data_IF_818105832567
#
_entry.id   IF_818105832567
#
_cell.length_a   1.000
_cell.length_b   1.000
_cell.length_c   1.000
_cell.angle_alpha   90.00
_cell.angle_beta   90.00
_cell.angle_gamma   90.00
#
_symmetry.space_group_name_H-M   'P 1'
#
loop_
_entity.id
_entity.type
_entity.pdbx_description
1 polymer ?
#
# COMPACT_ATOMS: atom_id res chain seq x y z
N UNK A 1 -2.71 20.01 42.59
CA UNK A 1 -2.68 18.48 42.57
C UNK A 1 -3.83 18.01 42.56
N UNK A 2 -4.32 17.47 43.83
CA UNK A 2 -5.60 16.48 44.23
C UNK A 2 -7.23 17.41 43.63
N UNK A 3 -6.99 18.61 43.68
CA UNK A 3 -8.34 19.52 43.13
C UNK A 3 -8.20 19.07 41.90
N UNK A 4 -7.07 19.09 41.10
CA UNK A 4 -7.28 19.23 39.74
C UNK A 4 -7.58 17.66 39.15
N UNK A 5 -7.03 17.01 39.79
CA UNK A 5 -7.33 15.28 39.37
C UNK A 5 -9.11 14.72 40.33
N UNK A 6 -9.03 15.50 41.02
CA UNK A 6 -10.34 15.05 41.20
C UNK A 6 -11.74 15.80 40.06
N UNK A 7 -11.03 17.25 39.45
CA UNK A 7 -11.69 17.67 38.23
C UNK A 7 -12.00 16.49 37.14
N UNK A 8 -10.70 16.24 36.77
CA UNK A 8 -10.35 15.46 35.97
C UNK A 8 -11.25 13.64 36.02
N UNK A 9 -11.41 13.45 37.37
CA UNK A 9 -11.82 12.32 37.36
C UNK A 9 -13.38 12.74 37.55
N UNK A 10 -14.11 13.15 37.56
CA UNK A 10 -15.17 13.93 37.05
C UNK A 10 -15.77 14.23 35.71
N UNK A 11 -14.58 14.02 34.80
CA UNK A 11 -14.96 14.04 33.52
C UNK A 11 -14.77 13.06 32.36
N UNK A 12 -14.96 13.18 31.34
CA UNK A 12 -14.81 12.08 30.34
C UNK A 12 -13.63 11.62 30.11
N UNK A 13 -14.09 10.08 29.73
CA UNK A 13 -12.21 9.24 30.03
C UNK A 13 -11.14 9.64 29.19
N UNK A 14 -11.37 10.38 28.09
CA UNK A 14 -10.15 11.17 27.51
C UNK A 14 -9.91 12.14 28.25
N UNK A 15 -10.58 12.94 28.99
CA UNK A 15 -9.74 13.85 29.33
C UNK A 15 -9.17 13.73 30.91
N UNK A 16 -9.52 12.63 31.16
CA UNK A 16 -8.89 11.37 32.60
C UNK A 16 -7.49 11.07 31.79
N UNK A 17 -7.29 10.73 30.70
CA UNK A 17 -6.45 10.32 30.04
C UNK A 17 -5.50 11.78 30.19
N UNK A 18 -5.99 12.41 29.31
CA UNK A 18 -5.18 13.42 28.97
C UNK A 18 -4.41 13.94 30.47
N UNK A 19 -5.06 13.85 31.69
CA UNK A 19 -4.62 14.49 32.74
C UNK A 19 -3.63 13.85 33.20
N UNK A 20 -4.00 12.40 32.86
CA UNK A 20 -2.71 11.61 33.23
C UNK A 20 -1.27 11.68 32.40
N UNK A 21 -1.81 11.58 31.19
CA UNK A 21 -0.80 11.65 30.42
C UNK A 21 0.33 13.35 30.57
N UNK A 22 -0.28 14.37 30.84
CA UNK A 22 0.42 15.75 30.64
C UNK A 22 -0.26 16.86 31.94
N UNK A 23 -1.79 16.41 32.20
CA UNK A 23 -2.26 17.64 33.44
C UNK A 23 -1.66 17.63 34.87
N UNK A 24 -1.31 15.98 35.15
CA UNK A 24 -0.70 16.20 36.26
C UNK A 24 0.65 16.81 36.62
N UNK A 25 1.65 16.76 35.73
CA UNK A 25 2.80 17.53 35.90
C UNK A 25 2.66 18.75 36.00
N UNK A 26 1.95 19.60 34.97
CA UNK A 26 1.04 21.33 34.81
C UNK A 26 0.41 21.58 36.28
N UNK A 27 -0.60 20.50 37.09
CA UNK A 27 -0.97 20.84 37.82
C UNK A 27 0.29 20.41 39.27
N UNK A 28 1.04 19.77 39.26
CA UNK A 28 2.26 19.74 40.23
C UNK A 28 2.88 21.13 40.03
N UNK A 29 3.28 21.99 38.88
CA UNK A 29 4.21 22.60 39.09
C UNK A 29 3.40 23.84 39.44
N UNK A 30 1.86 24.07 39.29
CA UNK A 30 1.19 24.96 39.75
C UNK A 30 1.35 24.92 41.17
N UNK A 31 1.19 24.05 41.95
CA UNK A 31 1.22 23.78 43.20
C UNK A 31 2.66 24.14 44.07
N UNK A 32 3.62 23.43 43.08
CA UNK A 32 4.98 23.95 43.48
C UNK A 32 5.54 25.64 43.53
N UNK A 33 4.82 26.29 42.20
CA UNK A 33 5.32 27.61 42.07
C UNK A 33 4.11 28.25 43.44
N UNK A 34 3.03 27.90 43.70
CA UNK A 34 2.63 28.63 44.56
C UNK A 34 2.85 28.26 46.31
N UNK A 35 3.57 27.38 45.83
CA UNK A 35 4.84 27.08 47.46
C UNK A 35 5.56 27.65 47.40
N UNK A 36 6.43 28.01 46.62
CA UNK A 36 7.56 29.38 46.39
C UNK A 36 7.46 30.90 46.46
N UNK A 37 5.96 30.83 46.09
CA UNK A 37 5.58 31.89 46.41
C UNK A 37 4.91 32.62 48.19
N UNK A 38 4.37 31.50 48.77
CA UNK A 38 4.59 31.36 50.05
C UNK A 38 5.54 31.67 51.00
N UNK A 39 6.23 30.50 50.53
CA UNK A 39 7.99 30.69 51.24
C UNK A 39 8.70 31.96 51.06
N UNK A 40 8.42 32.46 49.93
CA UNK A 40 9.08 34.14 49.69
C UNK A 40 8.65 34.99 50.50
N UNK A 41 7.35 34.97 50.74
CA UNK A 41 6.49 35.54 51.32
C UNK A 41 6.66 36.14 52.78
N UNK A 42 6.63 34.53 52.98
CA UNK A 42 7.18 34.23 54.69
C UNK A 42 8.62 34.44 54.66
N UNK A 43 9.39 34.40 54.14
CA UNK A 43 10.88 35.10 54.10
C UNK A 43 10.94 36.51 54.37
N UNK A 44 9.82 37.15 53.11
CA UNK A 44 9.65 38.87 53.19
C UNK A 44 9.49 39.18 55.16
N UNK A 45 8.26 38.41 55.38
CA UNK A 45 7.81 38.84 56.07
C UNK A 45 8.60 38.47 57.79
N UNK A 46 9.34 37.91 57.60
CA UNK A 46 10.73 37.05 59.09
C UNK A 46 11.41 38.58 58.58
N UNK A 47 12.30 38.62 57.41
CA UNK A 47 13.07 39.74 57.35
C UNK A 47 12.28 40.58 57.72
N UNK A 48 11.44 41.38 57.49
CA UNK A 48 10.90 42.86 58.20
C UNK A 48 10.63 42.33 59.17
N UNK A 49 10.17 41.52 60.31
CA UNK A 49 10.17 41.13 61.33
C UNK A 49 11.45 41.10 62.11
N UNK A 50 12.45 40.77 61.84
CA UNK A 50 13.83 41.08 61.90
C UNK A 50 14.38 42.15 61.86
N UNK A 51 14.07 42.67 61.06
CA UNK A 51 14.44 44.24 61.05
C UNK A 51 13.65 45.23 62.49
N UNK A 52 12.54 45.43 62.49
CA UNK A 52 11.89 45.42 63.24
C UNK A 52 11.95 45.29 64.81
N UNK A 53 12.37 44.05 65.13
CA UNK A 53 13.11 43.30 66.36
C UNK A 53 14.71 43.73 66.63
N UNK A 54 15.20 44.22 65.26
CA UNK A 54 17.08 45.11 65.49
C UNK A 54 16.41 46.36 66.02
N UNK A 55 15.46 47.14 65.65
CA UNK A 55 15.27 48.60 65.69
C UNK A 55 14.85 48.19 67.38
N UNK A 56 13.98 47.36 67.70
CA UNK A 56 13.62 47.49 69.48
C UNK A 56 14.67 47.31 70.36
N UNK A 57 15.65 46.41 70.05
CA UNK A 57 16.95 46.14 70.18
C UNK A 57 17.80 47.18 70.68
N UNK A 58 18.38 48.25 69.89
CA UNK A 58 18.72 49.60 69.89
C UNK A 58 17.22 50.45 70.27
N UNK A 59 16.24 50.57 70.46
CA UNK A 59 15.78 51.61 71.60
C UNK A 59 15.74 51.05 72.01
N UNK A 60 15.59 49.74 73.14
CA UNK A 60 15.79 48.88 74.25
C UNK A 60 17.28 49.65 74.91
N UNK A 61 18.07 49.83 73.85
CA UNK A 61 20.12 49.95 74.72
C UNK A 61 20.07 51.83 74.78
N UNK A 62 19.11 52.43 73.76
CA UNK A 62 19.04 53.83 74.04
C UNK A 62 18.57 54.23 75.25
N UNK A 63 17.82 53.19 76.05
CA UNK A 63 16.47 53.28 76.86
C UNK A 63 17.19 53.02 78.11
N UNK A 64 18.31 52.04 77.89
CA UNK A 64 19.27 51.50 78.98
C UNK A 64 20.55 52.94 79.23
N UNK A 65 20.90 53.05 78.12
CA UNK A 65 21.87 54.25 78.51
C UNK A 65 21.21 55.03 79.40
N UNK A 66 20.30 55.66 78.84
CA UNK A 66 19.64 56.82 79.59
C UNK A 66 19.15 56.64 80.79
N UNK A 67 18.76 55.36 81.45
CA UNK A 67 18.09 55.22 82.88
C UNK A 67 19.59 54.96 83.55
N UNK A 68 20.63 54.21 83.14
CA UNK A 68 21.88 54.63 83.25
C UNK A 68 22.61 56.12 83.91
N UNK A 69 22.08 56.89 83.00
CA UNK A 69 23.07 58.32 83.16
C UNK A 69 22.01 59.12 84.47
N UNK A 70 20.64 58.62 84.90
CA UNK A 70 20.32 59.23 85.71
C UNK A 70 20.20 58.21 86.90
N UNK A 71 20.69 57.19 87.00
CA UNK A 71 20.98 55.90 87.79
C UNK A 71 19.68 55.66 88.60
N UNK A 72 19.05 55.28 87.58
CA UNK A 72 17.52 54.62 87.67
C UNK A 72 18.09 53.07 87.04
N UNK A 73 18.54 52.18 87.97
CA UNK A 73 18.91 50.81 88.02
C UNK A 73 18.09 50.29 88.00
N UNK A 74 17.18 50.25 88.45
CA UNK A 74 15.61 49.24 87.87
C UNK A 74 15.54 49.51 86.55
N UNK A 75 14.95 50.73 85.92
CA UNK A 75 14.88 50.76 84.70
C UNK A 75 15.90 50.39 83.84
N UNK A 76 16.97 50.61 83.76
CA UNK A 76 18.17 50.25 83.19
C UNK A 76 18.12 48.51 83.08
N UNK A 77 17.61 47.83 84.12
CA UNK A 77 17.85 46.45 84.30
C UNK A 77 16.79 46.04 83.31
N UNK A 78 15.42 46.55 83.25
CA UNK A 78 14.10 46.08 82.29
C UNK A 78 14.55 46.69 80.85
N UNK A 79 15.35 47.55 80.56
CA UNK A 79 15.29 47.93 79.34
C UNK A 79 16.62 47.21 78.76
N UNK A 80 17.65 46.70 79.94
CA UNK A 80 18.83 45.47 79.29
C UNK A 80 17.95 44.22 78.95
N UNK A 81 17.17 43.69 79.75
CA UNK A 81 16.20 42.67 79.76
C UNK A 81 15.14 42.86 78.14
N UNK A 82 14.96 44.02 77.81
CA UNK A 82 13.93 44.39 76.64
C UNK A 82 14.91 44.20 75.12
N UNK A 83 16.21 44.61 75.59
CA UNK A 83 17.06 44.49 74.55
C UNK A 83 17.45 43.27 74.13
N UNK A 84 17.98 41.96 75.41
CA UNK A 84 17.72 40.69 74.86
C UNK A 84 17.10 40.17 74.39
N UNK A 85 15.83 40.60 75.04
CA UNK A 85 14.47 39.75 74.64
C UNK A 85 14.34 39.98 73.16
N UNK A 86 14.61 41.20 72.45
CA UNK A 86 14.40 41.42 71.13
C UNK A 86 15.86 41.23 70.15
N UNK A 87 16.87 41.03 70.69
CA UNK A 87 17.81 40.29 70.39
C UNK A 87 17.83 38.89 69.68
N UNK A 88 16.89 38.20 71.07
CA UNK A 88 16.80 36.89 70.83
C UNK A 88 15.63 37.03 69.29
N UNK A 89 14.36 37.48 69.49
CA UNK A 89 13.50 37.93 68.35
C UNK A 89 14.18 37.71 67.14
N UNK A 90 15.05 38.59 66.85
CA UNK A 90 15.64 39.27 65.43
C UNK A 90 16.37 37.75 65.19
N UNK A 91 17.18 37.14 66.20
CA UNK A 91 18.03 35.47 65.80
C UNK A 91 17.14 34.75 65.35
N UNK A 92 16.12 34.70 65.53
CA UNK A 92 15.03 33.65 65.63
C UNK A 92 14.09 34.26 63.99
N UNK A 93 14.04 35.45 64.21
CA UNK A 93 13.27 36.11 62.69
C UNK A 93 14.47 35.75 61.67
N UNK A 94 15.19 35.80 61.99
CA UNK A 94 16.83 35.35 60.74
C UNK A 94 16.81 34.17 60.55
N UNK A 95 16.79 32.91 61.36
CA UNK A 95 16.22 31.81 61.21
C UNK A 95 15.68 30.99 60.64
N UNK A 96 14.27 31.81 60.73
CA UNK A 96 12.79 31.91 60.11
C UNK A 96 12.87 32.11 58.35
N UNK A 97 13.65 33.77 58.33
CA UNK A 97 14.02 33.97 57.10
C UNK A 97 15.08 32.98 56.29
N UNK A 98 15.93 32.46 57.06
CA UNK A 98 16.90 31.25 56.13
C UNK A 98 16.17 30.04 55.57
N UNK A 99 15.08 29.39 56.58
CA UNK A 99 14.32 28.19 56.34
C UNK A 99 13.23 28.43 55.14
N UNK A 100 12.61 29.89 55.10
CA UNK A 100 11.88 30.49 54.50
C UNK A 100 12.76 29.93 52.62
N UNK A 101 13.86 30.98 52.57
CA UNK A 101 14.19 30.56 51.60
C UNK A 101 14.85 29.32 50.99
N UNK A 102 15.53 28.67 51.56
CA UNK A 102 15.69 26.93 51.03
C UNK A 102 14.19 26.23 51.05
N UNK A 103 13.23 26.51 51.85
CA UNK A 103 11.74 25.93 51.58
C UNK A 103 11.61 26.50 49.85
N UNK A 104 11.87 27.88 49.70
CA UNK A 104 11.21 28.49 48.61
C UNK A 104 12.39 27.59 47.15
N UNK A 105 13.79 28.13 47.51
CA UNK A 105 14.52 27.01 46.79
C UNK A 105 13.99 26.08 46.01
N UNK A 106 14.14 24.79 47.14
CA UNK A 106 13.13 23.57 46.69
C UNK A 106 12.39 23.44 45.96
N UNK A 107 11.24 24.59 46.59
CA UNK A 107 9.60 23.94 45.50
C UNK A 107 10.51 24.73 44.21
N UNK A 108 11.22 25.78 43.98
CA UNK A 108 11.40 25.76 42.36
C UNK A 108 11.98 24.99 41.45
N UNK A 109 13.21 24.50 42.60
CA UNK A 109 13.68 23.22 41.79
C UNK A 109 13.25 22.02 41.78
N UNK A 110 12.03 21.89 42.66
CA UNK A 110 10.84 20.91 41.99
C UNK A 110 9.51 21.42 40.85
N UNK A 111 9.43 22.37 41.04
CA UNK A 111 8.84 23.37 39.58
C UNK A 111 9.09 23.23 38.09
N UNK A 112 10.90 23.16 38.25
CA UNK A 112 11.79 23.25 37.09
C UNK A 112 11.43 21.73 36.93
N UNK A 113 11.67 20.88 37.59
CA UNK A 113 11.73 19.38 37.77
C UNK A 113 10.38 18.62 36.79
N UNK A 114 9.48 19.54 37.50
CA UNK A 114 7.88 19.11 36.52
C UNK A 114 7.92 19.67 35.37
N UNK A 115 8.40 20.71 35.43
CA UNK A 115 8.37 21.45 33.78
C UNK A 115 9.03 20.71 32.93
N UNK A 116 10.19 20.21 33.34
CA UNK A 116 10.76 19.38 32.32
C UNK A 116 10.32 17.85 32.12
N UNK A 117 9.28 17.10 32.78
CA UNK A 117 8.84 15.91 32.40
C UNK A 117 7.46 16.44 32.04
N UNK A 118 7.08 17.49 32.27
CA UNK A 118 5.96 18.13 31.63
C UNK A 118 6.40 18.35 29.84
N UNK A 119 7.21 19.08 29.63
CA UNK A 119 7.93 18.89 28.02
C UNK A 119 8.34 18.02 27.54
N UNK A 120 8.77 16.99 28.39
CA UNK A 120 9.18 15.69 27.74
C UNK A 120 7.59 14.70 27.23
N UNK A 121 6.93 14.65 28.12
CA UNK A 121 5.73 14.14 28.26
C UNK A 121 4.87 15.04 26.55
N UNK A 122 4.89 16.07 26.50
CA UNK A 122 4.27 16.85 25.34
C UNK A 122 4.81 16.32 24.36
N UNK A 123 6.40 15.95 23.80
CA UNK A 123 7.18 15.56 23.07
C UNK A 123 7.01 14.02 22.83
N UNK A 124 6.87 13.44 23.68
CA UNK A 124 6.32 12.32 23.01
C UNK A 124 4.65 12.33 22.72
N UNK A 125 4.03 12.65 23.33
CA UNK A 125 2.93 12.70 22.51
C UNK A 125 2.70 13.29 21.51
N UNK A 126 3.30 14.24 20.61
CA UNK A 126 3.62 14.87 19.96
C UNK A 126 4.37 13.66 18.88
N UNK A 127 5.19 13.15 18.70
CA UNK A 127 6.07 11.98 18.08
C UNK A 127 4.45 10.47 18.06
N UNK A 128 4.09 10.72 18.79
CA UNK A 128 2.88 9.13 18.80
C UNK A 128 2.01 9.77 18.31
N UNK A 129 1.72 11.10 17.58
CA UNK A 129 0.58 11.39 16.94
C UNK A 129 1.39 11.39 15.28
N UNK A 130 2.41 11.75 15.53
CA UNK A 130 3.29 11.84 13.88
C UNK A 130 3.01 10.26 13.49
N UNK A 131 3.30 9.49 14.37
CA UNK A 131 3.73 7.73 13.96
C UNK A 131 2.35 7.11 13.56
N UNK A 132 1.38 7.43 14.41
CA UNK A 132 0.17 7.48 13.97
C UNK A 132 -1.02 8.08 12.91
N UNK A 133 -0.53 9.16 12.48
CA UNK A 133 -0.65 9.66 11.06
C UNK A 133 0.24 8.91 9.78
N UNK A 134 1.38 8.67 10.39
CA UNK A 134 2.58 7.85 9.41
C UNK A 134 1.47 6.36 8.86
N UNK A 135 1.09 5.84 10.13
CA UNK A 135 0.90 4.29 10.42
C UNK A 135 -0.79 4.35 9.64
N UNK A 136 -1.74 5.69 9.76
CA UNK A 136 -2.83 6.10 8.89
C UNK A 136 -2.95 5.94 7.39
N UNK A 137 -1.36 6.71 6.70
CA UNK A 137 -1.09 6.98 5.58
C UNK A 137 -0.64 5.47 4.93
N UNK A 138 -0.02 4.51 6.08
CA UNK A 138 0.66 3.54 5.76
C UNK A 138 -1.04 2.21 5.04
N UNK A 139 -1.60 2.26 6.03
CA UNK A 139 -3.00 1.80 6.22
C UNK A 139 -3.84 2.11 4.89
N UNK A 140 -3.98 3.60 4.48
CA UNK A 140 -4.48 3.82 3.21
C UNK A 140 -4.17 3.32 2.29
N UNK A 141 -2.54 3.59 1.88
CA UNK A 141 -2.15 3.02 0.97
C UNK A 141 -2.01 1.36 0.44
N UNK A 142 -2.05 0.76 1.45
CA UNK A 142 -2.36 -0.74 1.66
C UNK A 142 -3.43 -1.23 1.21
N UNK A 143 -4.58 -0.58 1.81
CA UNK A 143 -5.91 -0.46 1.42
C UNK A 143 -6.44 0.17 -0.35
N UNK A 144 -5.57 0.65 -0.89
CA UNK A 144 -5.75 1.33 -2.13
C UNK A 144 -5.28 0.73 -3.41
N UNK A 145 -3.74 -0.23 -2.52
CA UNK A 145 -3.32 -1.17 -3.05
C UNK A 145 -4.04 -2.52 -3.31
N UNK A 146 -4.58 -2.98 -2.17
CA UNK A 146 -5.39 -4.11 -2.64
C UNK A 146 -6.72 -3.92 -3.35
N UNK A 147 -7.33 -2.77 -3.02
CA UNK A 147 -8.54 -1.97 -4.18
C UNK A 147 -8.48 -2.66 -5.75
N UNK A 148 -6.95 -2.00 -5.93
CA UNK A 148 -6.07 -2.00 -7.58
C UNK A 148 -5.97 -3.60 -7.92
N UNK A 149 -5.47 -4.14 -6.48
CA UNK A 149 -5.21 -5.73 -7.07
C UNK A 149 -6.81 -6.59 -7.21
N UNK A 150 -7.68 -6.32 -6.81
CA UNK A 150 -9.23 -6.95 -6.99
C UNK A 150 -9.66 -6.64 -7.70
N UNK A 151 -9.38 -5.48 -8.46
CA UNK A 151 -10.00 -4.96 -9.64
C UNK A 151 -9.04 -5.84 -10.72
N UNK A 152 -7.74 -5.37 -11.01
CA UNK A 152 -7.06 -6.63 -12.22
C UNK A 152 -7.49 -7.75 -11.96
N UNK A 153 -7.35 -8.37 -11.22
CA UNK A 153 -7.91 -10.07 -10.14
C UNK A 153 -8.89 -9.82 -10.78
N UNK A 154 -9.87 -9.12 -10.85
CA UNK A 154 -11.77 -9.63 -11.67
C UNK A 154 -11.35 -8.94 -13.15
N UNK A 155 -11.00 -8.03 -13.38
CA UNK A 155 -10.94 -8.03 -15.36
C UNK A 155 -10.05 -9.34 -15.45
N UNK A 156 -8.96 -9.86 -15.25
CA UNK A 156 -8.36 -10.98 -15.48
C UNK A 156 -9.21 -12.23 -15.54
N UNK A 157 -9.91 -12.10 -14.74
CA UNK A 157 -10.93 -13.52 -14.84
C UNK A 157 -12.05 -13.21 -15.41
N UNK A 158 -12.41 -12.05 -15.76
CA UNK A 158 -13.34 -11.78 -17.10
C UNK A 158 -12.78 -11.64 -18.59
N UNK A 159 -11.49 -11.57 -18.50
CA UNK A 159 -10.45 -11.83 -20.19
C UNK A 159 -10.73 -13.54 -20.11
N UNK A 160 -10.28 -14.17 -18.78
CA UNK A 160 -10.14 -15.59 -18.97
C UNK A 160 -11.47 -16.31 -19.21
N UNK A 161 -12.72 -15.89 -18.79
CA UNK A 161 -13.81 -16.17 -19.26
C UNK A 161 -13.89 -16.37 -20.44
N UNK A 162 -13.75 -14.66 -21.24
CA UNK A 162 -14.17 -14.53 -22.40
C UNK A 162 -13.65 -15.58 -23.77
N UNK A 163 -11.88 -15.59 -23.02
CA UNK A 163 -11.21 -16.54 -23.88
C UNK A 163 -11.64 -17.87 -24.47
N UNK A 164 -12.15 -18.93 -24.21
CA UNK A 164 -12.66 -19.94 -24.19
C UNK A 164 -14.33 -19.69 -25.23
N UNK A 165 -14.80 -18.97 -25.03
CA UNK A 165 -16.12 -18.64 -25.57
C UNK A 165 -15.21 -17.97 -27.52
N UNK A 166 -14.52 -17.17 -27.14
CA UNK A 166 -13.91 -16.27 -28.78
C UNK A 166 -12.97 -17.67 -29.61
N UNK A 167 -12.09 -18.51 -28.61
CA UNK A 167 -11.87 -19.50 -28.89
C UNK A 167 -12.51 -20.51 -29.77
N UNK A 168 -13.89 -21.13 -29.26
CA UNK A 168 -14.98 -21.27 -29.68
C UNK A 168 -15.70 -20.86 -31.19
N UNK A 169 -15.30 -19.63 -30.88
CA UNK A 169 -16.37 -19.10 -32.11
C UNK A 169 -15.61 -19.33 -33.46
N UNK A 170 -13.95 -18.76 -33.33
CA UNK A 170 -12.78 -19.42 -34.53
C UNK A 170 -12.87 -20.39 -34.56
N UNK A 171 -12.92 -21.35 -33.92
CA UNK A 171 -13.06 -23.13 -33.96
C UNK A 171 -14.20 -23.49 -35.01
N UNK A 172 -15.10 -23.01 -34.59
CA UNK A 172 -16.18 -22.92 -35.71
C UNK A 172 -16.05 -22.16 -37.43
N UNK A 173 -15.32 -20.76 -37.11
CA UNK A 173 -15.42 -20.45 -37.76
C UNK A 173 -14.46 -20.75 -38.86
N UNK A 174 -13.03 -21.05 -38.71
CA UNK A 174 -12.48 -22.45 -39.16
C UNK A 174 -13.00 -23.51 -40.01
N UNK A 175 -13.61 -23.82 -39.12
CA UNK A 175 -14.53 -25.35 -39.20
C UNK A 175 -15.53 -24.87 -40.41
N UNK A 176 -15.70 -23.93 -40.54
CA UNK A 176 -16.97 -23.62 -41.69
C UNK A 176 -15.92 -23.21 -42.75
N UNK A 177 -15.38 -22.79 -43.39
CA UNK A 177 -14.45 -22.19 -44.17
C UNK A 177 -13.40 -23.39 -44.82
N UNK A 178 -12.89 -24.34 -43.73
CA UNK A 178 -12.69 -25.75 -44.77
C UNK A 178 -13.82 -26.46 -44.75
N UNK A 179 -14.51 -26.33 -44.67
CA UNK A 179 -15.88 -27.42 -45.08
C UNK A 179 -15.82 -27.09 -46.70
N UNK A 180 -16.51 -25.45 -46.75
CA UNK A 180 -16.70 -24.55 -47.81
C UNK A 180 -15.82 -24.98 -49.32
N UNK A 181 -14.22 -24.84 -48.22
CA UNK A 181 -12.95 -25.01 -49.40
C UNK A 181 -12.98 -26.62 -49.73
N UNK A 182 -13.83 -27.36 -48.89
CA UNK A 182 -13.55 -29.15 -48.86
C UNK A 182 -15.09 -29.36 -50.01
N UNK A 183 -15.76 -28.52 -50.32
CA UNK A 183 -16.77 -28.55 -50.90
C UNK A 183 -16.63 -28.15 -52.55
N UNK A 184 -15.75 -27.23 -52.38
CA UNK A 184 -15.19 -26.78 -53.69
C UNK A 184 -14.25 -27.54 -54.76
N UNK A 185 -13.22 -27.74 -53.24
CA UNK A 185 -12.53 -28.92 -54.32
C UNK A 185 -12.96 -29.91 -54.92
N UNK A 186 -13.92 -30.97 -54.05
CA UNK A 186 -14.79 -31.74 -54.44
C UNK A 186 -15.57 -31.34 -55.60
N UNK A 187 -16.08 -30.05 -55.84
CA UNK A 187 -16.69 -29.66 -57.07
C UNK A 187 -16.41 -29.98 -58.04
N UNK A 188 -14.87 -29.26 -57.73
CA UNK A 188 -14.02 -28.98 -58.96
C UNK A 188 -13.37 -30.46 -59.95
N UNK A 189 -13.02 -31.26 -58.80
CA UNK A 189 -12.75 -32.75 -58.77
C UNK A 189 -13.90 -33.33 -59.36
N UNK A 190 -15.23 -33.55 -59.05
CA UNK A 190 -16.25 -34.10 -59.98
C UNK A 190 -16.00 -33.24 -61.65
N UNK A 191 -16.30 -32.34 -61.64
CA UNK A 191 -15.92 -31.48 -62.98
C UNK A 191 -14.79 -31.88 -63.82
N UNK A 192 -13.73 -31.93 -63.24
CA UNK A 192 -12.26 -32.41 -63.93
C UNK A 192 -12.62 -34.27 -64.30
N UNK A 193 -13.15 -35.04 -63.52
CA UNK A 193 -13.64 -35.99 -64.17
C UNK A 193 -14.84 -36.51 -64.98
N UNK A 194 -15.39 -35.60 -64.51
CA UNK A 194 -16.88 -35.13 -65.81
C UNK A 194 -16.03 -35.05 -67.49
N UNK A 195 -15.44 -33.88 -67.34
CA UNK A 195 -14.56 -33.45 -68.27
C UNK A 195 -13.47 -35.08 -69.16
N UNK A 196 -12.90 -35.20 -68.39
CA UNK A 196 -11.78 -36.50 -68.49
C UNK A 196 -12.42 -38.05 -69.09
N UNK A 197 -14.13 -38.03 -68.33
CA UNK A 197 -14.86 -38.81 -69.16
C UNK A 197 -15.78 -38.56 -70.45
N UNK A 198 -15.70 -37.52 -70.71
CA UNK A 198 -15.89 -36.51 -71.96
C UNK A 198 -14.86 -37.06 -72.97
N UNK A 199 -13.78 -36.32 -72.38
CA UNK A 199 -12.46 -36.69 -73.15
C UNK A 199 -12.29 -37.89 -73.96
N UNK A 200 -12.32 -38.86 -72.72
CA UNK A 200 -12.49 -40.27 -73.23
C UNK A 200 -13.49 -41.09 -74.17
N UNK A 201 -14.81 -40.41 -74.42
CA UNK A 201 -15.57 -40.69 -74.73
C UNK A 201 -15.15 -40.46 -76.65
N UNK A 202 -15.27 -39.57 -76.58
CA UNK A 202 -14.45 -38.59 -77.92
C UNK A 202 -13.74 -39.53 -78.54
N UNK A 203 -12.78 -39.44 -77.98
CA UNK A 203 -11.62 -40.47 -78.16
C UNK A 203 -11.62 -41.77 -78.99
N UNK A 204 -12.92 -42.71 -78.08
CA UNK A 204 -13.19 -43.39 -78.08
C UNK A 204 -14.31 -43.64 -79.40
N UNK A 205 -14.83 -42.62 -79.72
CA UNK A 205 -15.44 -42.24 -80.85
C UNK A 205 -14.60 -42.16 -82.59
N UNK A 206 -13.71 -41.35 -82.10
CA UNK A 206 -13.05 -41.04 -83.14
C UNK A 206 -11.90 -42.31 -83.48
N UNK A 207 -11.40 -42.95 -82.45
CA UNK A 207 -10.79 -44.07 -82.65
C UNK A 207 -11.95 -45.02 -83.72
N UNK A 208 -12.95 -45.79 -83.15
CA UNK A 208 -13.69 -45.86 -83.62
C UNK A 208 -14.55 -45.87 -85.44
N UNK A 209 -14.38 -44.26 -85.76
CA UNK A 209 -14.45 -43.85 -86.98
C UNK A 209 -13.48 -44.16 -87.66
N UNK A 210 -12.26 -43.56 -86.85
CA UNK A 210 -10.64 -44.05 -87.73
C UNK A 210 -10.54 -45.93 -88.00
N UNK A 211 -11.02 -46.64 -87.20
CA UNK A 211 -11.27 -48.07 -87.46
C UNK A 211 -12.06 -48.60 -88.70
N UNK A 212 -13.44 -47.27 -88.69
CA UNK A 212 -14.18 -47.64 -89.86
C UNK A 212 -13.75 -47.06 -91.47
N UNK A 213 -13.13 -46.68 -91.24
CA UNK A 213 -12.13 -45.61 -92.65
C UNK A 213 -10.43 -46.66 -93.53
N UNK A 214 -10.70 -47.70 -92.55
CA UNK A 214 -9.39 -48.49 -93.67
C UNK A 214 -9.58 -49.44 -94.17
N UNK A 215 -9.05 -49.56 -95.21
CA UNK A 215 -9.55 -49.99 -96.29
C UNK A 215 -9.43 -51.44 -95.70
N UNK A 216 -10.34 -52.72 -96.09
CA UNK A 216 -10.32 -54.04 -96.08
C UNK A 216 -9.52 -54.71 -96.94
N UNK A 217 -8.16 -55.30 -96.92
CA UNK A 217 -7.29 -55.92 -97.56
C UNK A 217 -7.44 -57.36 -97.85
N UNK A 218 -7.93 -57.65 -99.17
CA UNK A 218 -7.97 -58.96 -99.52
C UNK A 218 -6.50 -59.50 -100.25
N UNK A 219 -6.17 -60.71 -99.78
CA UNK A 219 -5.27 -61.33 -100.43
C UNK A 219 -5.97 -62.58 -101.34
N UNK A 220 -4.99 -62.03 -102.78
CA UNK A 220 -5.51 -63.57 -103.82
C UNK A 220 -4.51 -64.04 -103.94
N UNK A 221 -3.97 -65.23 -104.06
CA UNK A 221 -2.80 -66.48 -104.05
C UNK A 221 -2.83 -66.54 -105.95
N UNK A 222 -2.04 -65.37 -106.47
CA UNK A 222 -1.68 -65.65 -107.69
C UNK A 222 -0.65 -64.30 -108.24
N UNK A 223 0.01 -64.51 -107.88
CA UNK A 223 1.45 -63.48 -108.67
C UNK A 223 0.88 -62.20 -108.56
N UNK A 224 0.90 -61.42 -107.78
CA UNK A 224 1.10 -59.71 -108.09
C UNK A 224 1.88 -59.03 -106.58
N UNK A 225 2.47 -58.86 -106.19
CA UNK A 225 3.05 -58.39 -104.88
C UNK A 225 2.54 -56.81 -105.05
N UNK A 226 2.05 -56.60 -106.11
CA UNK A 226 1.95 -54.96 -106.35
C UNK A 226 0.89 -54.18 -105.73
N UNK A 227 0.05 -55.19 -105.62
CA UNK A 227 -1.45 -54.43 -104.98
C UNK A 227 -1.80 -54.13 -103.77
N UNK A 228 -0.80 -55.61 -102.67
CA UNK A 228 -0.76 -55.37 -101.09
C UNK A 228 -0.44 -55.06 -100.32
N UNK A 229 1.26 -54.50 -100.88
CA UNK A 229 2.02 -53.48 -100.34
C UNK A 229 1.46 -52.37 -99.93
N UNK A 230 0.76 -51.88 -100.89
CA UNK A 230 0.55 -49.99 -100.89
C UNK A 230 -0.74 -50.07 -100.07
N UNK A 231 -1.53 -51.46 -99.83
CA UNK A 231 -2.69 -51.51 -99.03
C UNK A 231 -1.97 -51.42 -97.45
N UNK A 232 -1.38 -52.23 -97.05
CA UNK A 232 -0.89 -52.79 -95.68
C UNK A 232 -0.15 -51.17 -95.02
N UNK A 233 0.91 -50.71 -96.15
CA UNK A 233 1.53 -49.77 -95.88
C UNK A 233 0.50 -48.25 -95.75
N UNK A 234 -1.07 -48.35 -96.05
CA UNK A 234 -2.03 -47.47 -95.59
C UNK A 234 -3.20 -47.96 -94.21
N UNK A 235 -2.34 -49.04 -93.34
CA UNK A 235 -2.72 -49.25 -92.26
C UNK A 235 -4.25 -50.46 -92.24
N UNK A 236 -4.49 -50.95 -93.58
CA UNK A 236 -5.81 -51.57 -93.43
C UNK A 236 -5.51 -52.59 -93.11
N UNK A 237 -6.64 -53.65 -92.80
CA UNK A 237 -6.90 -54.83 -91.85
C UNK A 237 -7.11 -55.80 -93.22
N UNK A 238 -5.95 -56.91 -92.84
CA UNK A 238 -5.75 -58.71 -94.14
C UNK A 238 -6.31 -59.59 -93.13
N UNK A 239 -7.29 -60.16 -94.18
CA UNK A 239 -8.06 -61.53 -94.12
C UNK A 239 -7.34 -62.14 -95.32
N UNK A 240 -7.00 -63.42 -95.45
CA UNK A 240 -6.67 -64.57 -95.97
C UNK A 240 -7.86 -65.05 -96.71
N UNK A 241 -8.03 -65.45 -98.37
CA UNK A 241 -9.16 -65.88 -98.16
C UNK A 241 -8.73 -67.81 -98.61
N UNK A 242 -9.24 -68.24 -98.14
CA UNK A 242 -9.07 -69.66 -98.13
C UNK A 242 -10.31 -70.36 -99.13
N UNK A 243 -9.45 -70.79 -100.03
CA UNK A 243 -9.99 -71.48 -101.61
C UNK A 243 -10.39 -72.86 -100.67
N UNK A 244 -11.57 -72.70 -101.04
CA UNK A 244 -12.49 -74.49 -100.64
C UNK A 244 -12.22 -75.58 -101.31
N UNK A 245 -11.07 -75.51 -102.25
CA UNK A 245 -10.51 -76.49 -103.00
C UNK A 245 -9.08 -76.95 -102.53
N UNK A 246 -8.64 -76.33 -101.84
CA UNK A 246 -7.29 -76.98 -100.67
C UNK A 246 -8.00 -77.92 -99.81
N UNK A 247 -7.75 -78.98 -100.34
CA UNK A 247 -8.17 -80.64 -100.61
C UNK A 247 -6.43 -80.64 -100.89
N UNK A 248 -6.33 -81.54 -99.95
CA UNK A 248 -5.73 -83.00 -99.77
C UNK A 248 -3.68 -82.66 -100.22
N UNK A 249 -3.22 -82.71 -99.54
CA UNK A 249 -2.14 -82.97 -98.85
C UNK A 249 -0.43 -82.34 -99.62
N UNK A 250 0.18 -81.57 -99.08
CA UNK A 250 1.69 -81.65 -98.53
C UNK A 250 1.76 -79.59 -97.68
#
# INVERSE_FOLDING_TARGET
MKAAAKIALADSADELHEFVQVGQYMADRKDKLASTHIAQMQRLIAEASGVAAKARHNSWKAAEAAAKAIDAKDDAAKAADGAKKSANLAKQYADDAGKAATSAENSAAQAANSAKSARSAANAADRDADDAETSAAQAEFSANYARNSAYLATSAADDARASPLDAGKSAKEANTLASQAWTEVKKKRESEVAEARRKAEEARKQQEKQKAKKPHCVSHTGNEIAGLLPCVLSGGDVTPVIDPTLTAVV
#
